data_IF_672214194956
#
_entry.id   IF_672214194956
#
_cell.length_a   1.000
_cell.length_b   1.000
_cell.length_c   1.000
_cell.angle_alpha   90.00
_cell.angle_beta   90.00
_cell.angle_gamma   90.00
#
_symmetry.space_group_name_H-M   'P 1'
#
loop_
_entity.id
_entity.type
_entity.pdbx_description
1 polymer ?
#
# COMPACT_ATOMS: atom_id res chain seq x y z
N UNK A 1 17.76 -13.32 -15.89
CA UNK A 1 19.15 -13.35 -16.52
C UNK A 1 19.84 -14.17 -15.39
N UNK A 2 19.66 -13.36 -14.32
CA UNK A 2 19.94 -13.85 -13.04
C UNK A 2 19.52 -15.20 -12.34
N UNK A 3 18.25 -15.84 -12.31
CA UNK A 3 17.69 -16.83 -12.46
C UNK A 3 18.49 -18.51 -13.32
N UNK A 4 18.51 -18.00 -14.91
CA UNK A 4 18.85 -18.63 -15.82
C UNK A 4 19.92 -19.38 -15.63
N UNK A 5 21.07 -18.05 -15.11
CA UNK A 5 22.25 -18.47 -14.82
C UNK A 5 22.48 -19.45 -13.26
N UNK A 6 21.32 -19.37 -12.37
CA UNK A 6 21.41 -19.92 -11.02
C UNK A 6 21.15 -21.28 -11.25
N UNK A 7 20.14 -21.59 -12.12
CA UNK A 7 19.25 -22.76 -12.52
C UNK A 7 20.74 -24.04 -13.45
N UNK A 8 21.42 -23.35 -14.11
CA UNK A 8 22.19 -23.49 -15.04
C UNK A 8 23.89 -24.19 -14.13
N UNK A 9 23.80 -23.75 -12.62
CA UNK A 9 24.45 -24.10 -11.85
C UNK A 9 26.03 -22.83 -11.85
N UNK A 10 25.60 -22.03 -13.17
CA UNK A 10 26.96 -20.68 -13.06
C UNK A 10 27.27 -20.48 -12.39
N UNK A 11 26.14 -19.88 -11.31
CA UNK A 11 26.36 -18.76 -10.34
C UNK A 11 25.61 -18.98 -8.96
N UNK A 12 26.58 -19.26 -8.14
CA UNK A 12 26.11 -19.37 -6.50
C UNK A 12 25.10 -18.34 -5.94
N UNK A 13 23.93 -18.96 -5.31
CA UNK A 13 23.33 -17.92 -4.22
C UNK A 13 23.99 -17.00 -3.33
N UNK A 14 24.34 -16.11 -3.34
CA UNK A 14 24.96 -15.43 -2.31
C UNK A 14 24.06 -15.09 -0.40
N UNK A 15 22.54 -15.27 -0.90
CA UNK A 15 21.77 -14.89 -0.30
C UNK A 15 21.25 -17.04 0.64
N UNK A 16 21.43 -16.57 2.09
CA UNK A 16 20.95 -17.58 2.62
C UNK A 16 19.57 -18.04 2.41
N UNK A 17 18.86 -17.52 2.37
CA UNK A 17 16.81 -17.94 2.38
C UNK A 17 17.15 -18.42 1.00
N UNK A 18 17.72 -18.12 0.03
CA UNK A 18 17.46 -18.84 -1.72
C UNK A 18 18.50 -19.88 -1.67
N UNK A 19 19.08 -20.87 -0.65
CA UNK A 19 19.78 -22.03 -1.07
C UNK A 19 19.20 -22.97 -0.56
N UNK A 20 17.95 -23.03 0.07
CA UNK A 20 16.86 -24.07 0.00
C UNK A 20 16.49 -24.45 -1.01
N UNK A 21 16.12 -23.21 -1.89
CA UNK A 21 15.18 -22.94 -2.96
C UNK A 21 15.90 -23.53 -4.15
N UNK A 22 17.55 -23.37 -4.37
CA UNK A 22 18.37 -23.77 -5.38
C UNK A 22 18.76 -24.84 -4.92
N UNK A 23 18.84 -25.88 -3.81
CA UNK A 23 18.88 -27.10 -3.63
C UNK A 23 17.69 -28.12 -4.41
N UNK A 24 16.48 -27.09 -4.53
CA UNK A 24 15.52 -27.93 -4.94
C UNK A 24 15.40 -28.08 -6.37
N UNK A 25 15.68 -26.97 -7.07
CA UNK A 25 15.91 -26.98 -7.99
C UNK A 25 16.66 -27.64 -8.76
N UNK A 26 18.04 -27.83 -8.32
CA UNK A 26 18.89 -28.54 -8.87
C UNK A 26 18.16 -30.08 -8.74
N UNK A 27 17.93 -30.69 -7.74
CA UNK A 27 17.14 -32.23 -7.44
C UNK A 27 15.88 -32.36 -8.72
N UNK A 28 14.98 -30.94 -9.06
CA UNK A 28 14.15 -30.78 -10.32
C UNK A 28 14.50 -31.04 -11.06
N UNK A 29 16.01 -30.31 -11.33
CA UNK A 29 16.36 -30.61 -12.98
C UNK A 29 16.86 -31.91 -13.52
N UNK A 30 17.34 -32.72 -13.07
CA UNK A 30 17.56 -34.17 -12.55
C UNK A 30 16.03 -34.93 -13.04
N UNK A 31 15.06 -34.27 -13.18
CA UNK A 31 13.87 -35.26 -13.23
C UNK A 31 13.56 -34.61 -15.00
N UNK A 32 14.20 -33.75 -15.69
CA UNK A 32 13.57 -33.27 -16.66
C UNK A 32 14.72 -33.28 -18.00
N UNK A 33 14.27 -34.44 -18.60
CA UNK A 33 15.19 -34.81 -20.10
C UNK A 33 15.98 -33.84 -20.64
N UNK A 34 15.29 -32.19 -20.97
CA UNK A 34 16.00 -31.27 -21.15
C UNK A 34 15.00 -30.35 -20.41
N UNK A 35 15.90 -28.96 -20.40
CA UNK A 35 15.15 -27.69 -19.70
C UNK A 35 15.65 -26.96 -20.95
N UNK A 36 14.44 -25.59 -21.70
CA UNK A 36 14.75 -25.04 -22.44
C UNK A 36 14.51 -23.63 -21.96
N UNK A 37 15.12 -22.66 -21.78
CA UNK A 37 14.87 -21.13 -21.92
C UNK A 37 15.06 -20.32 -23.24
N UNK A 38 13.21 -19.73 -23.16
CA UNK A 38 13.13 -19.62 -24.09
C UNK A 38 13.12 -17.22 -23.42
N UNK A 39 14.11 -16.98 -23.68
CA UNK A 39 14.16 -15.55 -23.36
C UNK A 39 13.21 -14.17 -24.23
N UNK A 40 12.19 -13.72 -23.83
CA UNK A 40 11.30 -12.92 -24.28
C UNK A 40 12.11 -11.76 -24.02
N UNK A 41 12.86 -10.79 -24.84
CA UNK A 41 13.04 -9.15 -24.95
C UNK A 41 12.30 -8.56 -24.47
N UNK A 42 12.60 -7.48 -23.64
CA UNK A 42 11.68 -6.61 -22.60
C UNK A 42 10.43 -5.99 -24.24
N UNK A 43 11.54 -5.62 -25.35
CA UNK A 43 10.30 -4.93 -26.53
C UNK A 43 8.97 -6.06 -27.25
N UNK A 44 9.21 -7.01 -26.88
CA UNK A 44 8.11 -7.74 -27.08
C UNK A 44 7.36 -8.30 -25.53
N UNK A 45 7.59 -7.56 -24.60
CA UNK A 45 6.36 -8.01 -23.60
C UNK A 45 6.34 -6.47 -22.56
N UNK A 46 6.19 -5.30 -23.80
CA UNK A 46 5.42 -4.22 -24.08
C UNK A 46 4.16 -3.82 -23.32
N UNK A 47 3.48 -5.42 -23.15
CA UNK A 47 1.92 -5.44 -22.61
C UNK A 47 2.13 -5.09 -21.14
N UNK A 48 3.07 -5.97 -20.92
CA UNK A 48 3.55 -6.16 -19.11
C UNK A 48 4.11 -4.49 -18.69
N UNK A 49 4.56 -4.49 -19.10
CA UNK A 49 5.92 -2.84 -18.81
C UNK A 49 4.16 -1.72 -19.03
N UNK A 50 3.23 -1.70 -19.98
CA UNK A 50 2.25 -1.05 -20.23
C UNK A 50 1.52 -1.29 -18.66
N UNK A 51 1.24 -2.29 -18.21
CA UNK A 51 0.33 -2.38 -17.22
C UNK A 51 0.78 -2.51 -16.04
N UNK A 52 2.79 -2.49 -15.93
CA UNK A 52 3.25 -2.11 -14.37
C UNK A 52 3.11 -0.52 -14.66
N UNK A 53 3.17 0.42 -15.23
CA UNK A 53 2.87 1.75 -15.56
C UNK A 53 2.08 2.11 -15.05
N UNK A 54 0.86 1.68 -15.56
CA UNK A 54 -0.82 2.02 -14.95
C UNK A 54 -0.76 1.51 -13.62
N UNK A 55 -0.21 0.58 -13.34
CA UNK A 55 0.06 0.44 -11.45
C UNK A 55 0.54 1.29 -11.05
N UNK A 56 1.61 1.35 -11.41
CA UNK A 56 2.23 2.46 -10.69
C UNK A 56 1.62 3.74 -10.93
N UNK A 57 0.74 4.25 -11.86
CA UNK A 57 -0.02 5.70 -11.58
C UNK A 57 -1.42 5.83 -10.88
N UNK A 58 -1.93 4.23 -10.89
CA UNK A 58 -2.66 4.21 -10.22
C UNK A 58 -2.53 4.24 -8.63
N UNK A 59 -1.47 3.36 -8.23
CA UNK A 59 -1.21 2.91 -7.26
C UNK A 59 -1.28 4.45 -5.62
N UNK A 60 -1.28 5.70 -5.64
CA UNK A 60 -1.44 7.01 -4.74
C UNK A 60 -2.73 7.25 -5.22
N UNK A 61 -3.33 6.71 -5.97
CA UNK A 61 -5.09 6.97 -5.76
C UNK A 61 -5.77 6.11 -5.40
N UNK A 62 -5.18 4.33 -5.11
CA UNK A 62 -5.86 3.31 -5.04
C UNK A 62 -5.06 3.82 -2.89
N UNK A 63 -3.74 4.56 -2.76
CA UNK A 63 -3.31 4.53 -1.28
C UNK A 63 -4.89 5.87 -1.13
N UNK A 64 -4.88 6.81 -1.93
CA UNK A 64 -5.58 7.74 -1.13
C UNK A 64 -6.96 7.28 -0.85
N UNK A 65 -8.00 6.75 -1.46
CA UNK A 65 -8.84 6.24 -1.48
C UNK A 65 -9.02 5.00 -0.28
N UNK A 66 -7.86 4.35 0.03
CA UNK A 66 -7.78 3.41 1.09
C UNK A 66 -7.62 3.95 2.32
N UNK A 67 -6.84 5.54 2.57
CA UNK A 67 -6.78 6.37 3.55
C UNK A 67 -8.02 6.95 4.09
N UNK A 68 -8.77 7.06 3.14
CA UNK A 68 -10.02 8.13 3.45
C UNK A 68 -11.19 7.30 3.75
N UNK A 69 -11.61 6.30 2.70
CA UNK A 69 -12.31 5.04 2.94
C UNK A 69 -12.86 4.55 4.64
N UNK A 70 -14.10 4.42 4.83
CA UNK A 70 -13.98 3.69 6.32
C UNK A 70 -13.93 2.23 6.10
N UNK A 71 -13.07 1.80 7.53
CA UNK A 71 -13.24 0.40 7.15
C UNK A 71 -14.24 -0.60 7.98
N UNK A 72 -14.72 -1.71 7.46
CA UNK A 72 -15.78 -2.36 8.44
C UNK A 72 -15.32 -2.69 9.56
N UNK A 73 -13.80 -3.37 9.81
CA UNK A 73 -13.33 -3.50 10.68
C UNK A 73 -13.17 -2.90 11.72
N UNK A 74 -12.58 -1.36 11.82
CA UNK A 74 -12.56 -0.41 12.60
C UNK A 74 -13.94 0.58 12.65
N UNK A 75 -14.36 0.59 11.96
CA UNK A 75 -15.47 1.61 11.76
C UNK A 75 -14.97 3.13 11.19
N UNK A 76 -13.77 3.38 10.92
CA UNK A 76 -13.16 4.64 11.29
C UNK A 76 -12.41 4.62 9.84
N UNK A 77 -11.78 5.74 9.74
CA UNK A 77 -11.20 5.92 8.56
C UNK A 77 -9.80 5.84 8.51
N UNK A 78 -8.57 5.19 7.83
CA UNK A 78 -7.50 4.95 8.18
C UNK A 78 -6.81 6.30 8.30
N UNK A 79 -6.88 7.41 7.79
CA UNK A 79 -6.34 8.80 7.67
C UNK A 79 -6.74 9.44 9.14
N UNK A 80 -7.89 9.04 9.70
CA UNK A 80 -8.20 9.91 10.91
C UNK A 80 -7.93 9.34 12.12
N UNK A 81 -7.47 7.55 11.85
CA UNK A 81 -6.72 6.97 13.12
C UNK A 81 -5.53 7.52 13.28
N UNK A 82 -5.05 7.91 12.62
CA UNK A 82 -3.15 8.36 12.55
C UNK A 82 -2.97 10.00 12.61
N UNK A 83 -3.51 10.75 12.17
CA UNK A 83 -3.78 12.55 12.04
C UNK A 83 -5.14 12.96 13.17
N UNK A 84 -5.78 12.23 13.55
CA UNK A 84 -7.08 12.99 14.44
C UNK A 84 -8.38 13.13 13.65
N UNK A 85 -7.79 13.46 12.70
CA UNK A 85 -8.87 14.18 11.98
C UNK A 85 -9.71 13.63 10.20
N UNK A 86 -10.34 13.78 9.94
CA UNK A 86 -10.96 13.16 8.58
C UNK A 86 -9.73 13.94 7.72
N UNK A 87 -9.54 13.35 6.22
CA UNK A 87 -8.79 14.12 5.40
C UNK A 87 -9.27 15.32 4.66
N UNK A 88 -9.17 16.06 4.65
CA UNK A 88 -9.50 17.27 3.36
C UNK A 88 -9.29 16.79 2.14
N UNK A 89 -10.30 16.61 0.80
CA UNK A 89 -9.59 16.16 -0.32
C UNK A 89 -9.63 17.38 -1.19
N UNK A 90 -8.95 16.83 -2.31
CA UNK A 90 -8.59 18.19 -3.55
C UNK A 90 -9.67 18.85 -3.93
N UNK A 91 -10.82 18.01 -4.17
CA UNK A 91 -11.78 18.25 -4.71
C UNK A 91 -12.82 19.24 -3.50
N UNK A 92 -12.74 18.73 -2.46
CA UNK A 92 -13.27 20.06 -1.58
C UNK A 92 -12.54 20.75 -1.69
N UNK A 93 -10.83 20.88 -1.70
CA UNK A 93 -10.69 22.07 -1.90
C UNK A 93 -11.17 23.47 -3.50
N UNK A 94 -11.18 22.68 -4.16
CA UNK A 94 -11.46 22.99 -5.53
C UNK A 94 -12.72 23.43 -5.40
N UNK A 95 -13.75 23.15 -4.48
CA UNK A 95 -15.49 23.03 -4.58
C UNK A 95 -15.68 23.24 -3.26
N UNK A 96 -15.14 24.60 -2.91
CA UNK A 96 -14.88 24.73 -1.16
C UNK A 96 -16.35 24.06 -0.36
N UNK A 97 -16.18 22.33 0.01
CA UNK A 97 -17.07 22.28 1.21
C UNK A 97 -17.48 22.57 2.15
N UNK A 98 -18.43 22.23 2.96
CA UNK A 98 -18.98 23.13 4.02
C UNK A 98 -17.79 23.24 5.18
N UNK A 99 -16.98 22.21 5.42
CA UNK A 99 -16.04 22.17 6.28
C UNK A 99 -14.88 22.61 6.23
N UNK A 100 -14.30 23.34 4.72
CA UNK A 100 -13.40 24.25 4.21
C UNK A 100 -14.21 25.49 4.71
N UNK A 101 -15.56 25.54 4.34
CA UNK A 101 -15.99 27.43 4.42
C UNK A 101 -16.24 27.27 5.65
N UNK A 102 -16.71 26.60 6.60
CA UNK A 102 -16.43 26.78 7.94
C UNK A 102 -15.17 27.23 9.03
N UNK A 103 -14.27 26.66 8.30
CA UNK A 103 -12.77 26.36 8.36
C UNK A 103 -12.22 27.99 7.94
N UNK A 104 -12.75 28.53 7.22
CA UNK A 104 -11.41 29.55 6.48
C UNK A 104 -12.51 31.17 7.41
N UNK A 105 -13.43 30.66 7.53
CA UNK A 105 -14.16 31.73 8.92
C UNK A 105 -13.93 31.89 10.21
N UNK A 106 -13.27 30.89 10.65
CA UNK A 106 -12.89 30.53 11.84
C UNK A 106 -11.43 31.86 12.16
N UNK A 107 -11.38 32.45 12.97
CA UNK A 107 -10.20 33.17 13.83
C UNK A 107 -9.14 32.17 14.07
N UNK A 108 -7.74 32.27 14.12
CA UNK A 108 -6.50 31.06 14.36
C UNK A 108 -6.96 30.44 16.02
N UNK A 109 -7.14 31.67 16.65
CA UNK A 109 -7.13 31.03 18.04
C UNK A 109 -8.39 30.16 18.42
N UNK A 110 -9.29 29.84 17.64
CA UNK A 110 -10.13 29.36 17.69
C UNK A 110 -10.62 27.72 16.95
N UNK A 111 -9.44 27.92 15.86
CA UNK A 111 -8.91 27.17 15.07
C UNK A 111 -8.08 25.93 16.02
N UNK A 112 -7.42 26.22 16.48
CA UNK A 112 -6.10 25.91 17.37
C UNK A 112 -6.73 25.27 18.29
N UNK A 113 -7.62 26.34 19.07
CA UNK A 113 -8.76 25.28 19.98
C UNK A 113 -9.72 24.15 19.48
N UNK A 114 -10.01 24.14 18.79
CA UNK A 114 -10.71 22.93 18.08
C UNK A 114 -9.92 22.00 17.74
N UNK A 115 -8.75 22.16 17.31
CA UNK A 115 -7.60 21.18 16.92
C UNK A 115 -7.51 20.24 17.98
N UNK A 116 -6.77 21.08 18.78
CA UNK A 116 -6.47 20.35 20.36
C UNK A 116 -7.70 19.85 20.47
N UNK A 117 -8.73 19.91 21.16
CA UNK A 117 -9.97 19.12 21.26
C UNK A 117 -10.39 17.88 20.49
N UNK A 118 -10.13 17.85 19.09
CA UNK A 118 -10.07 16.84 18.53
C UNK A 118 -8.88 16.17 18.49
N UNK A 119 -8.17 16.47 18.90
CA UNK A 119 -6.90 15.78 19.19
C UNK A 119 -6.57 14.65 20.54
N UNK A 120 -7.22 15.36 21.47
CA UNK A 120 -7.62 14.71 22.73
C UNK A 120 -8.64 13.87 22.76
N UNK A 121 -9.24 13.70 21.73
CA UNK A 121 -10.64 12.56 21.90
C UNK A 121 -9.88 11.67 20.61
N UNK A 122 -8.30 11.98 20.13
CA UNK A 122 -7.68 10.84 19.01
C UNK A 122 -7.33 8.89 19.82
N UNK A 123 -7.27 8.98 21.20
CA UNK A 123 -6.96 7.88 21.32
C UNK A 123 -8.22 7.14 22.20
N UNK A 124 -9.52 8.08 22.48
CA UNK A 124 -10.75 7.15 22.35
C UNK A 124 -11.04 6.38 21.30
N UNK A 125 -10.69 7.35 20.20
CA UNK A 125 -11.20 6.92 18.52
C UNK A 125 -10.54 5.52 18.08
N UNK A 126 -8.80 5.62 18.61
CA UNK A 126 -8.32 4.45 18.02
C UNK A 126 -8.82 3.36 19.04
N UNK A 127 -9.02 3.30 20.63
CA UNK A 127 -9.48 2.56 21.76
C UNK A 127 -10.88 1.80 20.96
N UNK A 128 -11.84 2.59 20.54
CA UNK A 128 -12.99 2.57 20.32
C UNK A 128 -12.86 1.19 18.81
N UNK A 129 -11.55 2.19 18.17
CA UNK A 129 -11.59 1.08 16.67
C UNK A 129 -10.91 -0.06 16.74
N UNK A 130 -10.04 -0.77 17.68
CA UNK A 130 -9.30 -1.77 18.21
C UNK A 130 -10.81 -2.49 18.94
N UNK A 131 -11.38 -1.88 19.92
CA UNK A 131 -12.47 -2.93 20.01
C UNK A 131 -13.31 -3.29 19.18
N UNK A 132 -13.78 -2.33 18.06
CA UNK A 132 -14.75 -2.84 17.29
C UNK A 132 -13.69 -4.13 16.33
N UNK A 133 -12.72 -3.64 15.93
CA UNK A 133 -11.52 -4.88 15.14
C UNK A 133 -11.85 -6.57 15.61
N UNK A 134 -11.52 -6.48 17.45
CA UNK A 134 -11.85 -7.48 17.70
C UNK A 134 -13.24 -7.96 17.91
N UNK A 135 -14.24 -7.59 17.59
CA UNK A 135 -15.59 -7.84 17.81
C UNK A 135 -15.61 -9.41 16.29
N UNK A 136 -14.74 -9.06 14.85
CA UNK A 136 -14.71 -9.95 13.82
C UNK A 136 -13.27 -10.89 14.05
N UNK A 137 -12.91 -10.84 15.36
CA UNK A 137 -12.01 -12.02 15.15
C UNK A 137 -12.86 -13.14 15.91
#
# INVERSE_FOLDING_TARGET
MLTIFQTLGQWKTKDAKLVPYHEYLEGLTESFEYISFTYTPRMKNQFADALATLASMMLPYALLAYRTSIRTFTGATPYSLVYGMEAVLPIEVEIPSMRILAETVLEEAEWAKQRYEQLNLIDERRLKALCHGQCYQ
#
